data_IF_230437265075
#
_entry.id   IF_230437265075
#
_cell.length_a   1.000
_cell.length_b   1.000
_cell.length_c   1.000
_cell.angle_alpha   90.00
_cell.angle_beta   90.00
_cell.angle_gamma   90.00
#
_symmetry.space_group_name_H-M   'P 1'
#
loop_
_entity.id
_entity.type
_entity.pdbx_description
1 polymer ?
#
# COMPACT_ATOMS: atom_id res chain seq x y z
N UNK A 1 -13.60 2.24 -7.55
CA UNK A 1 -12.14 2.26 -7.96
C UNK A 1 -11.42 2.61 -6.46
N UNK A 2 -12.60 3.35 -5.92
CA UNK A 2 -11.89 4.05 -4.11
C UNK A 2 -11.65 3.11 -3.40
N UNK A 3 -12.84 1.74 -3.29
CA UNK A 3 -12.55 0.64 -2.43
C UNK A 3 -12.01 -0.28 -2.73
N UNK A 4 -11.25 -0.74 -3.95
CA UNK A 4 -10.80 -1.36 -4.29
C UNK A 4 -8.98 -1.06 -3.78
N UNK A 5 -8.95 0.22 -4.03
CA UNK A 5 -7.55 1.28 -3.86
C UNK A 5 -7.56 0.96 -2.33
N UNK A 6 -8.50 1.11 -1.32
CA UNK A 6 -8.49 1.16 -0.22
C UNK A 6 -8.26 -0.27 0.57
N UNK A 7 -8.44 -1.46 -0.03
CA UNK A 7 -8.17 -2.59 0.58
C UNK A 7 -6.56 -3.06 -0.31
N UNK A 8 -6.40 -2.74 -1.47
CA UNK A 8 -5.11 -2.87 -2.25
C UNK A 8 -3.97 -2.38 -0.89
N UNK A 9 -4.50 -1.15 -0.48
CA UNK A 9 -3.49 -0.11 0.24
C UNK A 9 -3.43 -0.51 1.72
N UNK A 10 -4.58 -1.21 2.17
CA UNK A 10 -4.50 -1.83 3.88
C UNK A 10 -3.51 -3.17 3.45
N UNK A 11 -4.02 -3.80 2.56
CA UNK A 11 -3.36 -5.39 2.38
C UNK A 11 -1.82 -5.23 1.89
N UNK A 12 -1.57 -4.22 1.21
CA UNK A 12 -0.43 -3.77 1.15
C UNK A 12 0.37 -3.41 2.50
N UNK A 13 0.14 -2.14 3.29
CA UNK A 13 0.40 -1.96 4.75
C UNK A 13 0.71 -3.51 5.38
N UNK A 14 0.10 -3.73 5.26
CA UNK A 14 -0.11 -5.16 6.39
C UNK A 14 1.33 -6.19 5.68
N UNK A 15 0.66 -6.45 4.61
CA UNK A 15 2.09 -7.32 4.34
C UNK A 15 3.23 -6.91 4.01
N UNK A 16 3.41 -5.13 3.98
CA UNK A 16 4.47 -4.83 4.55
C UNK A 16 5.46 -4.80 5.75
N UNK A 17 3.91 -4.91 6.59
CA UNK A 17 4.35 -4.84 8.29
C UNK A 17 4.67 -6.30 8.83
N UNK A 18 3.82 -7.83 8.05
CA UNK A 18 4.09 -8.80 8.13
C UNK A 18 5.08 -9.16 7.47
N UNK A 19 6.04 -8.90 6.44
CA UNK A 19 7.29 -8.75 6.05
C UNK A 19 8.64 -8.28 7.10
N UNK A 20 8.55 -7.26 7.71
CA UNK A 20 9.44 -6.69 8.34
C UNK A 20 9.06 -7.21 9.90
N UNK A 21 8.24 -7.66 10.52
CA UNK A 21 7.79 -8.00 12.11
C UNK A 21 7.79 -9.29 11.86
N UNK A 22 8.09 -10.55 10.91
CA UNK A 22 7.31 -11.56 10.90
C UNK A 22 8.52 -12.22 10.35
N UNK A 23 8.58 -11.83 8.86
CA UNK A 23 9.82 -12.92 8.13
C UNK A 23 11.20 -12.19 8.02
N UNK A 24 11.22 -11.30 8.46
CA UNK A 24 12.66 -10.67 8.82
C UNK A 24 13.20 -11.22 10.06
N UNK A 25 12.28 -11.90 11.15
CA UNK A 25 13.09 -12.04 12.33
C UNK A 25 13.13 -13.74 12.23
N UNK A 26 12.00 -14.21 11.24
CA UNK A 26 12.16 -15.79 10.95
C UNK A 26 13.33 -16.30 9.75
N UNK A 27 13.81 -14.94 9.49
CA UNK A 27 15.02 -15.16 8.25
C UNK A 27 16.09 -14.97 9.35
N UNK A 28 15.88 -14.28 9.66
CA UNK A 28 17.73 -14.14 10.41
C UNK A 28 17.67 -14.68 12.22
N UNK A 29 16.60 -15.20 12.72
CA UNK A 29 16.77 -15.69 13.57
C UNK A 29 16.23 -17.14 13.87
N UNK A 30 15.67 -17.79 13.23
CA UNK A 30 15.04 -19.28 12.68
C UNK A 30 15.81 -19.51 11.77
N UNK A 31 16.54 -18.97 11.19
CA UNK A 31 17.40 -19.25 9.71
C UNK A 31 16.26 -19.68 8.85
N UNK A 32 15.12 -19.68 8.73
CA UNK A 32 14.03 -19.87 7.67
C UNK A 32 14.03 -18.91 6.55
N UNK A 33 15.07 -18.57 5.41
CA UNK A 33 14.27 -18.01 4.63
C UNK A 33 13.54 -17.99 3.35
N UNK A 34 13.17 -19.20 3.85
CA UNK A 34 11.90 -18.87 2.70
C UNK A 34 9.86 -18.68 2.80
N UNK A 35 9.99 -18.50 4.33
CA UNK A 35 8.76 -17.62 4.53
C UNK A 35 8.98 -16.15 4.38
N UNK A 36 9.95 -15.71 3.97
CA UNK A 36 10.18 -14.36 3.63
C UNK A 36 9.98 -14.38 2.29
N UNK A 37 10.63 -15.51 1.62
CA UNK A 37 10.94 -15.31 0.04
C UNK A 37 9.17 -15.58 -1.10
N UNK A 38 8.03 -16.00 0.60
CA UNK A 38 6.98 -16.28 -0.37
C UNK A 38 5.88 -14.71 -0.55
N UNK A 39 5.94 -14.50 1.00
CA UNK A 39 5.56 -13.13 1.81
C UNK A 39 5.90 -11.99 0.71
N UNK A 40 7.61 -11.70 0.38
CA UNK A 40 8.23 -11.26 -0.47
C UNK A 40 7.58 -10.85 -1.81
N UNK A 41 7.74 -11.96 -2.57
CA UNK A 41 6.31 -12.35 -3.59
C UNK A 41 4.96 -11.79 -3.51
N UNK A 42 4.24 -12.13 -3.06
CA UNK A 42 3.26 -11.65 -2.67
C UNK A 42 2.84 -10.17 -2.23
N UNK A 43 3.99 -9.41 -1.48
CA UNK A 43 4.06 -8.16 -1.07
C UNK A 43 4.18 -7.47 -2.26
N UNK A 44 5.61 -7.95 -3.12
CA UNK A 44 5.72 -7.32 -4.55
C UNK A 44 4.35 -7.67 -5.72
N UNK A 45 3.34 -8.00 -5.52
CA UNK A 45 2.50 -8.31 -6.72
C UNK A 45 1.24 -7.19 -5.77
N UNK A 46 1.42 -7.27 -4.61
CA UNK A 46 0.45 -6.48 -4.12
C UNK A 46 1.01 -4.66 -4.07
N UNK A 47 2.13 -4.43 -4.07
CA UNK A 47 3.00 -2.76 -4.45
C UNK A 47 2.76 -2.64 -5.76
N UNK A 48 2.62 -3.78 -7.06
CA UNK A 48 2.70 -3.06 -8.38
C UNK A 48 0.74 -3.07 -8.40
N UNK A 49 0.06 -3.68 -7.66
CA UNK A 49 -1.33 -3.26 -8.17
C UNK A 49 -1.37 -2.34 -7.31
N UNK A 50 -0.98 -1.93 -6.01
CA UNK A 50 -1.40 -0.34 -5.79
C UNK A 50 -0.52 0.49 -6.60
N UNK A 51 0.80 0.63 -6.66
CA UNK A 51 0.74 1.81 -8.15
C UNK A 51 0.23 1.67 -9.24
N UNK A 52 -0.25 0.55 -9.68
CA UNK A 52 -1.36 0.84 -11.10
C UNK A 52 -2.27 1.51 -10.50
N UNK A 53 -3.44 1.02 -9.63
CA UNK A 53 -4.53 2.43 -8.88
C UNK A 53 -4.27 3.39 -8.78
N UNK A 54 -3.23 3.65 -8.05
CA UNK A 54 -2.62 5.25 -7.41
C UNK A 54 -2.58 6.00 -8.74
N UNK A 55 -1.91 5.50 -10.03
CA UNK A 55 -1.70 6.06 -11.22
C UNK A 55 -3.01 6.23 -12.01
N UNK A 56 -3.94 5.01 -11.82
CA UNK A 56 -5.65 5.59 -12.76
C UNK A 56 -6.19 6.43 -11.82
N UNK A 57 -6.38 6.26 -10.23
CA UNK A 57 -6.76 7.68 -9.53
C UNK A 57 -6.09 8.46 -9.43
N UNK A 58 -4.74 9.31 -9.63
CA UNK A 58 -4.32 10.76 -9.72
C UNK A 58 -4.81 10.95 -11.52
N UNK A 59 -5.33 10.08 -12.19
CA UNK A 59 -5.58 10.41 -13.56
C UNK A 59 -7.03 10.55 -13.92
N UNK A 60 -7.98 10.33 -13.42
CA UNK A 60 -8.82 10.17 -12.75
C UNK A 60 -9.52 11.74 -12.46
N UNK A 61 -8.79 11.84 -11.01
CA UNK A 61 -9.19 12.92 -10.09
C UNK A 61 -8.64 14.20 -10.75
N UNK A 62 -7.32 14.17 -11.79
CA UNK A 62 -6.38 14.85 -12.11
C UNK A 62 -5.86 15.84 -10.93
N UNK A 63 -4.87 15.26 -10.49
CA UNK A 63 -4.15 15.66 -9.03
C UNK A 63 -2.81 16.41 -9.68
N UNK A 64 -2.56 16.88 -9.13
CA UNK A 64 -1.20 17.81 -9.57
C UNK A 64 -0.01 16.52 -9.02
N UNK A 65 0.87 16.55 -9.84
CA UNK A 65 1.81 15.36 -9.24
C UNK A 65 2.24 15.62 -8.22
N UNK A 66 2.52 16.36 -7.79
CA UNK A 66 3.06 16.45 -5.66
C UNK A 66 1.61 15.59 -5.30
N UNK A 67 0.67 15.47 -5.59
CA UNK A 67 -0.60 14.57 -4.95
C UNK A 67 0.10 13.16 -5.42
N UNK A 68 0.57 12.87 -6.66
CA UNK A 68 1.23 11.66 -7.27
C UNK A 68 2.18 11.38 -6.68
N UNK A 69 3.00 12.08 -6.34
CA UNK A 69 4.57 11.64 -5.65
C UNK A 69 4.15 11.52 -3.97
N UNK A 70 3.34 12.40 -3.21
CA UNK A 70 2.69 11.52 -1.95
C UNK A 70 2.03 10.12 -1.73
N UNK A 71 1.50 10.44 -2.94
CA UNK A 71 0.52 8.87 -3.05
C UNK A 71 1.78 7.91 -2.96
N UNK A 72 2.75 7.68 -4.10
CA UNK A 72 3.66 6.97 -3.96
C UNK A 72 4.62 6.79 -2.63
N UNK A 73 5.50 8.00 -2.30
CA UNK A 73 5.70 8.15 -0.89
C UNK A 73 4.67 7.54 0.08
N UNK A 74 3.72 7.18 0.04
CA UNK A 74 2.99 6.87 0.95
C UNK A 74 2.86 4.94 0.71
N UNK A 75 3.02 4.88 -0.10
CA UNK A 75 3.02 3.54 -0.86
C UNK A 75 4.34 2.85 -0.13
N UNK A 76 5.46 3.54 0.51
CA UNK A 76 6.74 3.39 1.05
C UNK A 76 6.91 3.28 2.63
N UNK A 77 5.67 3.78 3.04
CA UNK A 77 5.30 4.18 4.60
C UNK A 77 4.15 3.28 4.81
N UNK A 78 4.23 2.02 5.71
CA UNK A 78 2.95 1.12 5.91
C UNK A 78 2.04 2.24 6.47
N UNK A 79 2.05 3.36 7.13
CA UNK A 79 1.00 4.23 7.99
C UNK A 79 0.74 5.36 6.80
N UNK A 80 1.34 5.61 5.50
CA UNK A 80 0.65 6.93 5.06
C UNK A 80 -0.18 6.15 4.12
N UNK A 81 -0.66 5.25 3.74
CA UNK A 81 -2.12 4.86 2.98
C UNK A 81 -2.94 5.25 3.63
N UNK A 82 -2.63 4.70 5.41
CA UNK A 82 -4.10 5.44 6.09
C UNK A 82 -3.91 6.93 6.20
N UNK A 83 -3.39 7.81 5.92
CA UNK A 83 -3.23 9.37 6.17
C UNK A 83 -3.69 9.59 4.85
N UNK A 84 -3.35 8.96 3.64
CA UNK A 84 -4.10 9.34 2.23
C UNK A 84 -5.54 9.09 2.47
N UNK A 85 -5.93 7.56 2.28
CA UNK A 85 -6.95 7.53 2.66
C UNK A 85 -7.92 8.09 3.62
N UNK A 86 -7.67 8.91 4.76
CA UNK A 86 -8.40 9.82 5.96
C UNK A 86 -8.52 11.23 5.14
N UNK A 87 -7.68 11.58 4.67
CA UNK A 87 -7.22 13.07 3.49
C UNK A 87 -7.87 12.86 3.01
N UNK A 88 -7.88 12.41 1.80
CA UNK A 88 -8.46 12.56 0.12
C UNK A 88 -9.44 11.76 -0.27
N UNK A 89 -9.86 10.60 0.30
CA UNK A 89 -11.02 9.77 0.06
C UNK A 89 -12.13 9.92 1.40
N UNK A 90 -12.12 10.62 2.16
CA UNK A 90 -13.31 10.93 3.50
C UNK A 90 -14.50 12.44 2.54
N UNK A 91 -13.48 13.21 1.85
CA UNK A 91 -14.25 14.15 1.04
C UNK A 91 -15.88 13.45 0.17
N UNK A 92 -15.85 12.35 -0.04
CA UNK A 92 -17.25 11.71 -0.70
C UNK A 92 -18.05 11.12 -0.01
N UNK A 93 -17.86 10.81 1.22
CA UNK A 93 -19.21 10.53 2.33
C UNK A 93 -20.30 11.60 2.80
N UNK A 94 -19.85 13.02 2.22
CA UNK A 94 -21.26 14.18 2.75
C UNK A 94 -22.13 13.89 1.72
N UNK A 95 -22.12 13.85 0.41
CA UNK A 95 -23.25 13.62 -0.16
C UNK A 95 -24.33 12.12 -0.62
N UNK A 96 -24.59 11.88 0.42
CA UNK A 96 -25.49 10.87 0.00
C UNK A 96 -27.00 10.78 0.72
#
# INVERSE_FOLDING_TARGET
MLNFFRITAILEGISYLALFAVTMPLKYLAGLPMPNKYVGYAHGVLFITYIILAVVLWMEKKWSIKKGIILLVASLLPFATFYVEKKYLSENTAQA
#
